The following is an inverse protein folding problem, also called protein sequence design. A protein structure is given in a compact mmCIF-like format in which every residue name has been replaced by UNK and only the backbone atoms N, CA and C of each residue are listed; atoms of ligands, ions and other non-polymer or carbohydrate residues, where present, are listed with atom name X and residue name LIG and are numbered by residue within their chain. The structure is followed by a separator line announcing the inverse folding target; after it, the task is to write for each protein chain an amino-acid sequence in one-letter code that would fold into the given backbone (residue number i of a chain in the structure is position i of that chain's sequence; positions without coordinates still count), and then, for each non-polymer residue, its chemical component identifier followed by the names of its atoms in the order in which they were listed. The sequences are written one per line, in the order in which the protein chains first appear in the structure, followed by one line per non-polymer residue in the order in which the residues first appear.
data_IF_251913218614
#
_entry.id   IF_251913218614
#
_cell.length_a   1.000
_cell.length_b   1.000
_cell.length_c   1.000
_cell.angle_alpha   90.00
_cell.angle_beta   90.00
_cell.angle_gamma   90.00
#
_symmetry.space_group_name_H-M   'P 1'
#
loop_
_entity.id
_entity.type
_entity.pdbx_description
1 polymer ?
#
# COMPACT_ATOMS: atom_id res chain seq x y z
N UNK A 1 -1.88 13.25 17.67
CA UNK A 1 -1.24 13.07 16.19
C UNK A 1 -0.71 11.91 16.00
N UNK A 2 0.07 11.04 16.50
CA UNK A 2 0.34 10.00 16.54
C UNK A 2 -0.71 8.81 16.10
N UNK A 3 -1.63 8.69 17.01
CA UNK A 3 -2.64 7.47 16.61
C UNK A 3 -3.29 7.93 15.31
N UNK A 4 -4.00 8.99 15.28
CA UNK A 4 -4.78 9.64 13.85
C UNK A 4 -3.99 8.86 12.61
N UNK A 5 -2.37 9.39 12.28
CA UNK A 5 -1.87 9.45 11.81
C UNK A 5 -1.68 7.85 10.93
N UNK A 6 -1.53 7.00 12.03
CA UNK A 6 -1.27 5.57 11.77
C UNK A 6 -2.41 4.45 11.86
N UNK A 7 -3.43 5.27 11.99
CA UNK A 7 -4.58 4.44 11.59
C UNK A 7 -5.06 4.74 10.27
N UNK A 8 -4.85 6.23 10.22
CA UNK A 8 -5.43 6.59 8.55
C UNK A 8 -4.35 6.52 7.43
N UNK A 9 -2.94 5.73 7.84
CA UNK A 9 -1.74 5.18 6.84
C UNK A 9 -2.44 4.08 6.83
N UNK A 10 -2.71 3.20 7.88
CA UNK A 10 -2.79 1.57 8.22
C UNK A 10 -4.27 1.49 7.08
N UNK A 11 -5.15 1.85 7.20
CA UNK A 11 -6.63 1.44 6.70
C UNK A 11 -6.50 2.84 5.65
N UNK A 12 -6.28 3.72 5.41
CA UNK A 12 -6.62 4.53 3.96
C UNK A 12 -5.35 4.04 2.82
N UNK A 13 -4.15 5.03 3.75
CA UNK A 13 -3.17 4.53 2.90
C UNK A 13 -2.79 2.93 2.29
N UNK A 14 -2.45 2.21 3.71
CA UNK A 14 -1.77 1.36 2.77
C UNK A 14 -3.16 0.06 2.17
N UNK A 15 -4.22 0.31 3.12
CA UNK A 15 -5.52 -0.71 2.64
C UNK A 15 -6.07 -0.25 1.38
N UNK A 16 -6.30 0.58 1.18
CA UNK A 16 -6.81 1.23 -0.24
C UNK A 16 -5.48 1.24 -1.15
N UNK A 17 -4.60 1.52 -1.25
CA UNK A 17 -3.63 0.87 -2.71
C UNK A 17 -3.72 -0.61 -2.81
N UNK A 18 -3.32 -1.26 -1.72
CA UNK A 18 -3.52 -2.24 -2.34
C UNK A 18 -5.18 -2.94 -2.59
N UNK A 19 -6.03 -2.69 -2.05
CA UNK A 19 -7.21 -2.72 -2.61
C UNK A 19 -7.39 -2.63 -4.16
N UNK A 20 -7.00 -1.18 -4.41
CA UNK A 20 -7.38 -0.76 -5.68
C UNK A 20 -6.23 -1.38 -6.79
N UNK A 21 -4.58 -1.81 -6.31
CA UNK A 21 -3.89 -2.65 -7.08
C UNK A 21 -4.37 -4.23 -7.48
N UNK A 22 -4.79 -4.75 -6.01
CA UNK A 22 -5.60 -5.87 -6.65
C UNK A 22 -6.79 -6.15 -7.42
N UNK A 23 -7.60 -5.20 -7.75
CA UNK A 23 -8.49 -4.84 -8.39
C UNK A 23 -8.42 -4.66 -10.00
N UNK A 24 -7.24 -3.86 -9.58
CA UNK A 24 -6.53 -3.48 -11.24
C UNK A 24 -6.18 -4.48 -11.99
N UNK A 25 -5.71 -5.19 -11.30
CA UNK A 25 -4.85 -6.65 -11.70
C UNK A 25 -5.63 -7.85 -12.28
N UNK A 26 -7.14 -7.54 -11.32
CA UNK A 26 -7.79 -8.61 -11.88
C UNK A 26 -8.93 -7.89 -13.25
N UNK A 27 -9.28 -6.58 -13.00
CA UNK A 27 -9.82 -6.02 -14.55
C UNK A 27 -8.89 -6.66 -15.99
N UNK A 28 -7.13 -6.81 -15.33
CA UNK A 28 -6.98 -7.55 -16.86
C UNK A 28 -7.17 -8.69 -17.67
N UNK A 29 -7.53 -9.80 -16.84
CA UNK A 29 -8.14 -11.24 -17.31
C UNK A 29 -9.45 -10.98 -17.12
N UNK A 30 -10.42 -10.51 -16.91
CA UNK A 30 -11.49 -10.06 -16.36
C UNK A 30 -12.25 -10.53 -17.96
N UNK A 31 -13.38 -11.20 -17.84
CA UNK A 31 -14.08 -11.16 -19.15
C UNK A 31 -15.61 -11.30 -19.19
N UNK A 32 -16.22 -11.28 -17.64
CA UNK A 32 -17.35 -10.92 -17.28
C UNK A 32 -17.83 -9.91 -17.14
N UNK A 33 -19.10 -9.60 -17.39
CA UNK A 33 -19.30 -8.05 -17.97
C UNK A 33 -19.36 -7.16 -16.22
N UNK A 34 -20.26 -7.79 -15.53
CA UNK A 34 -20.68 -7.83 -14.43
C UNK A 34 -19.35 -7.19 -13.40
N UNK A 35 -18.57 -8.48 -13.16
CA UNK A 35 -17.40 -8.66 -12.59
C UNK A 35 -16.26 -7.37 -12.77
N UNK A 36 -16.53 -6.91 -14.20
CA UNK A 36 -15.27 -5.93 -14.50
C UNK A 36 -16.16 -4.59 -14.14
N UNK A 37 -17.15 -3.75 -14.51
CA UNK A 37 -17.77 -3.36 -14.07
C UNK A 37 -17.78 -2.48 -12.60
N UNK A 38 -17.76 -3.82 -11.57
CA UNK A 38 -17.63 -3.47 -10.43
C UNK A 38 -16.25 -3.21 -10.46
N UNK A 39 -15.42 -3.90 -10.76
CA UNK A 39 -13.78 -4.14 -10.73
C UNK A 39 -13.33 -2.30 -10.81
N UNK A 40 -13.69 -2.15 -11.58
CA UNK A 40 -13.29 -0.98 -12.37
C UNK A 40 -14.08 0.69 -11.90
N UNK A 41 -15.16 0.23 -10.63
CA UNK A 41 -15.49 1.11 -9.47
C UNK A 41 -14.56 0.88 -8.59
N UNK A 42 -14.28 0.03 -8.20
CA UNK A 42 -13.44 -0.52 -7.32
C UNK A 42 -11.81 0.07 -6.78
N UNK A 43 -11.56 0.18 -8.49
CA UNK A 43 -9.89 1.11 -9.25
C UNK A 43 -10.04 2.37 -8.63
N UNK A 44 -11.19 2.91 -9.03
CA UNK A 44 -11.71 4.28 -8.88
C UNK A 44 -11.83 4.78 -7.61
N UNK A 45 -12.86 4.22 -6.52
CA UNK A 45 -13.20 4.28 -5.15
C UNK A 45 -11.63 4.09 -4.75
N UNK A 46 -10.93 3.40 -4.53
CA UNK A 46 -9.97 3.06 -3.71
C UNK A 46 -8.78 3.81 -3.67
N UNK A 47 -8.58 4.45 -5.43
CA UNK A 47 -7.72 5.39 -5.72
C UNK A 47 -8.12 6.39 -5.41
N UNK A 48 -9.21 6.88 -5.02
CA UNK A 48 -9.48 8.45 -4.48
C UNK A 48 -9.66 8.11 -3.21
N UNK A 49 -10.14 7.25 -2.61
CA UNK A 49 -9.93 7.14 -1.02
C UNK A 49 -8.04 6.68 -0.85
N UNK A 50 -7.00 6.14 -1.26
CA UNK A 50 -6.06 5.92 -0.98
C UNK A 50 -4.99 7.47 -1.34
N UNK A 51 -6.03 8.27 -1.85
CA UNK A 51 -5.09 10.03 -2.45
C UNK A 51 -5.50 10.70 -1.01
N UNK A 52 -6.78 10.88 -0.81
CA UNK A 52 -7.30 11.44 0.23
C UNK A 52 -6.74 11.28 1.47
N UNK A 53 -6.60 9.74 2.18
CA UNK A 53 -5.70 9.70 2.93
C UNK A 53 -4.22 9.98 3.16
N UNK A 54 -3.50 10.13 1.79
CA UNK A 54 -2.25 10.63 1.72
C UNK A 54 -2.41 12.05 2.03
N UNK A 55 -3.04 12.92 1.37
CA UNK A 55 -3.71 13.96 1.72
C UNK A 55 -3.74 14.88 3.16
N UNK A 56 -4.31 13.89 3.89
CA UNK A 56 -4.43 14.10 5.58
C UNK A 56 -3.24 13.65 6.11
N UNK A 57 -2.11 12.81 6.09
CA UNK A 57 -0.94 12.42 6.22
C UNK A 57 -0.20 13.18 6.32
N UNK A 58 -0.27 14.04 4.93
CA UNK A 58 0.24 15.04 4.69
C UNK A 58 0.01 16.53 5.42
N UNK A 59 -1.21 16.73 5.45
CA UNK A 59 -1.88 18.13 6.23
C UNK A 59 -1.28 17.51 7.81
N UNK A 60 -1.29 16.43 8.55
CA UNK A 60 -0.59 16.60 9.91
C UNK A 60 0.28 16.82 9.94
N UNK A 61 1.52 16.37 8.97
CA UNK A 61 3.20 16.65 8.71
C UNK A 61 3.07 18.10 8.75
N UNK A 62 2.35 18.46 8.23
CA UNK A 62 3.01 20.03 7.99
C UNK A 62 1.79 21.34 9.18
N UNK A 63 1.06 20.53 10.09
CA UNK A 63 0.51 21.10 11.33
C UNK A 63 1.24 21.53 12.10
N UNK A 64 1.08 22.69 12.70
CA UNK A 64 2.13 23.25 14.00
C UNK A 64 1.63 22.46 15.20
N UNK A 65 3.07 22.56 16.21
CA UNK A 65 2.90 21.88 16.97
C UNK A 65 4.18 20.67 17.58
N UNK A 66 5.27 20.82 16.47
CA UNK A 66 6.14 20.51 17.09
C UNK A 66 5.85 18.39 17.07
N UNK A 67 4.67 17.69 16.52
CA UNK A 67 4.86 16.72 16.76
C UNK A 67 5.15 15.85 14.85
N UNK A 68 5.68 16.60 14.22
CA UNK A 68 6.27 16.26 13.01
C UNK A 68 7.02 14.99 12.79
N UNK A 69 8.13 15.25 13.53
CA UNK A 69 9.41 14.08 13.96
C UNK A 69 8.75 12.90 14.06
N UNK A 70 7.76 12.75 15.65
CA UNK A 70 7.20 11.67 16.49
C UNK A 70 6.39 11.20 15.48
N UNK A 71 5.46 11.69 14.43
CA UNK A 71 4.28 11.02 13.84
C UNK A 71 5.19 10.50 12.35
N UNK A 72 6.49 11.23 12.11
CA UNK A 72 7.03 10.63 10.96
C UNK A 72 7.90 9.83 10.88
N UNK A 73 8.11 9.21 12.60
CA UNK A 73 9.02 8.41 12.71
C UNK A 73 8.13 7.28 13.58
N UNK A 74 6.68 7.19 14.11
CA UNK A 74 5.75 6.40 13.69
C UNK A 74 5.29 5.57 12.31
N UNK A 75 5.12 6.91 11.69
CA UNK A 75 4.90 6.41 10.01
C UNK A 75 5.75 5.29 9.49
N UNK A 76 7.24 5.92 9.91
CA UNK A 76 8.52 4.81 9.12
C UNK A 76 8.12 3.83 9.89
N UNK A 77 8.34 3.67 11.04
CA UNK A 77 8.32 2.18 12.04
C UNK A 77 6.84 0.96 11.65
N UNK A 78 5.86 1.57 11.57
CA UNK A 78 4.77 0.91 10.84
C UNK A 78 5.03 0.79 9.95
N UNK A 79 5.38 1.19 8.59
CA UNK A 79 5.73 1.31 7.48
C UNK A 79 6.86 0.06 7.08
N UNK A 80 7.84 0.03 7.52
CA UNK A 80 8.93 -0.99 7.65
C UNK A 80 8.65 -1.88 8.25
N UNK A 81 7.61 -2.28 9.42
CA UNK A 81 7.38 -3.58 9.77
C UNK A 81 5.96 -4.08 8.73
N UNK A 82 5.06 -3.60 8.38
CA UNK A 82 3.91 -4.09 7.13
C UNK A 82 4.71 -4.44 5.74
N UNK A 83 5.89 -3.48 5.80
CA UNK A 83 6.43 -3.97 4.13
C UNK A 83 7.58 -5.14 3.84
N UNK A 84 7.82 -5.40 5.52
CA UNK A 84 8.45 -6.37 5.74
C UNK A 84 8.13 -7.63 5.63
N UNK A 85 7.11 -7.81 6.44
CA UNK A 85 5.93 -9.15 6.13
C UNK A 85 5.42 -9.02 4.67
N UNK A 86 5.03 -8.30 4.22
CA UNK A 86 4.66 -8.36 2.48
C UNK A 86 5.52 -9.09 1.91
N UNK A 87 6.81 -8.33 1.82
CA UNK A 87 7.93 -9.17 1.35
C UNK A 87 8.24 -10.47 1.66
N UNK A 88 8.25 -10.99 3.17
CA UNK A 88 8.25 -12.08 3.85
C UNK A 88 7.72 -13.29 3.45
N UNK A 89 5.99 -12.82 2.80
CA UNK A 89 5.06 -13.31 2.61
C UNK A 89 5.25 -13.96 0.62
N UNK A 90 6.27 -13.06 0.26
CA UNK A 90 6.75 -13.43 -1.36
C UNK A 90 8.02 -13.94 -1.44
N UNK A 91 8.62 -14.53 0.07
CA UNK A 91 9.88 -15.43 -0.50
C UNK A 91 9.57 -16.80 -1.25
N UNK A 92 10.59 -17.26 -1.30
CA UNK A 92 10.35 -18.13 -2.35
C UNK A 92 9.68 -19.83 -2.06
N UNK A 93 10.44 -19.81 -0.75
CA UNK A 93 9.73 -21.05 0.46
C UNK A 93 8.47 -20.63 1.09
N UNK A 94 7.72 -19.66 1.07
CA UNK A 94 6.62 -19.21 1.91
C UNK A 94 5.30 -18.83 0.29
N UNK A 95 6.24 -18.17 -0.49
CA UNK A 95 4.95 -18.15 -1.50
C UNK A 95 4.33 -19.37 -2.10
N UNK A 96 2.65 -19.27 -2.00
CA UNK A 96 2.52 -20.42 -2.76
C UNK A 96 2.47 -20.82 -4.10
N UNK A 97 2.15 -22.20 -4.26
CA UNK A 97 1.99 -22.46 -5.95
C UNK A 97 1.22 -21.96 -6.36
N UNK A 98 0.90 -21.51 -7.71
CA UNK A 98 -0.29 -21.21 -8.22
C UNK A 98 -1.32 -22.18 -8.35
N UNK A 99 -2.81 -21.77 -7.62
CA UNK A 99 -3.59 -22.35 -7.67
C UNK A 99 -4.65 -23.10 -9.10
N UNK A 100 -4.45 -23.96 -8.98
CA UNK A 100 -4.82 -25.08 -10.20
C UNK A 100 -6.05 -24.28 -10.81
N UNK A 101 -6.98 -23.75 -10.46
CA UNK A 101 -7.89 -22.95 -10.68
C UNK A 101 -7.89 -21.57 -11.09
N UNK A 102 -6.74 -20.74 -11.21
CA UNK A 102 -6.47 -19.79 -11.31
C UNK A 102 -6.69 -18.87 -12.45
N UNK A 103 -6.43 -19.84 -13.81
CA UNK A 103 -7.32 -19.28 -14.76
C UNK A 103 -8.61 -19.05 -15.11
N UNK A 104 -9.21 -20.08 -14.23
CA UNK A 104 -10.74 -20.13 -14.42
C UNK A 104 -11.25 -18.92 -13.58
N UNK A 105 -10.73 -18.58 -12.35
CA UNK A 105 -10.51 -17.65 -11.18
C UNK A 105 -10.55 -16.30 -12.30
N UNK A 106 -9.29 -15.89 -12.42
CA UNK A 106 -9.14 -14.54 -13.48
C UNK A 106 -10.01 -14.37 -14.49
N UNK A 107 -11.09 -15.08 -14.97
CA UNK A 107 -12.32 -14.47 -15.96
C UNK A 107 -13.01 -13.81 -14.89
N UNK A 108 -13.33 -14.14 -14.05
CA UNK A 108 -14.15 -13.11 -13.15
C UNK A 108 -13.40 -12.33 -12.55
N UNK A 109 -12.29 -12.29 -12.68
CA UNK A 109 -11.43 -10.80 -12.19
C UNK A 109 -10.98 -11.09 -10.63
N UNK A 110 -10.97 -12.29 -10.64
CA UNK A 110 -10.44 -12.70 -9.05
C UNK A 110 -8.99 -13.10 -8.96
N UNK A 111 -8.08 -12.82 -8.35
CA UNK A 111 -6.42 -12.92 -8.16
C UNK A 111 -6.92 -14.27 -7.09
N UNK A 112 -5.73 -15.50 -7.20
CA UNK A 112 -5.20 -16.22 -6.68
C UNK A 112 -4.42 -15.76 -5.57
N UNK A 113 -4.39 -16.71 -4.48
CA UNK A 113 -3.81 -16.39 -3.39
C UNK A 113 -2.16 -15.71 -3.89
N UNK A 114 -1.26 -16.62 -4.77
CA UNK A 114 0.18 -15.89 -5.14
C UNK A 114 -0.76 -14.73 -5.74
N UNK A 115 -1.01 -14.14 -6.18
CA UNK A 115 -1.48 -13.19 -6.76
C UNK A 115 -1.63 -12.16 -6.40
N UNK A 116 -3.01 -12.35 -5.46
CA UNK A 116 -2.93 -11.23 -4.30
C UNK A 116 -1.73 -10.77 -3.35
N UNK A 117 -0.54 -11.74 -3.30
CA UNK A 117 0.86 -11.30 -2.39
C UNK A 117 1.20 -10.54 -3.16
N UNK A 118 1.23 -11.17 -4.51
CA UNK A 118 2.37 -10.40 -5.25
C UNK A 118 1.80 -9.23 -5.68
N UNK A 119 0.75 -9.10 -5.96
CA UNK A 119 0.10 -7.05 -5.76
C UNK A 119 0.04 -6.63 -4.33
N UNK A 120 0.38 -7.15 -3.50
CA UNK A 120 0.38 -6.56 -1.89
C UNK A 120 1.78 -5.88 -2.17
N UNK A 121 2.77 -6.62 -2.48
CA UNK A 121 4.17 -6.14 -2.46
C UNK A 121 4.54 -4.99 -3.09
N UNK A 122 4.12 -5.39 -4.39
CA UNK A 122 4.40 -4.39 -5.39
C UNK A 122 3.30 -2.98 -5.20
N UNK A 123 2.17 -3.22 -4.49
CA UNK A 123 1.59 -2.17 -4.07
C UNK A 123 2.82 -0.91 -3.43
N UNK A 124 3.41 -1.92 -2.16
CA UNK A 124 4.58 -1.68 -1.06
C UNK A 124 6.09 -0.68 -1.92
N UNK A 125 5.93 -1.37 -2.71
CA UNK A 125 7.62 -1.40 -3.71
C UNK A 125 7.53 -0.03 -4.38
N UNK A 126 5.94 -0.28 -4.77
CA UNK A 126 6.24 1.08 -6.51
C UNK A 126 5.43 2.14 -5.96
N UNK A 127 4.53 2.03 -5.18
CA UNK A 127 3.85 2.77 -4.66
C UNK A 127 3.86 4.19 -2.97
N UNK A 128 3.60 2.69 -1.79
CA UNK A 128 3.37 3.22 -0.67
C UNK A 128 4.78 3.30 0.08
N UNK A 129 5.79 2.61 -0.18
CA UNK A 129 7.30 3.42 0.38
C UNK A 129 7.27 4.38 -0.72
N UNK A 130 7.44 4.86 -1.85
CA UNK A 130 8.04 5.77 -2.33
C UNK A 130 6.93 7.17 -1.48
N UNK A 131 5.83 6.68 -1.96
CA UNK A 131 4.86 8.00 -1.35
C UNK A 131 5.67 8.56 -0.07
N UNK A 132 5.37 8.04 1.34
CA UNK A 132 6.04 7.67 2.05
C UNK A 132 7.09 8.53 2.88
N UNK A 133 8.44 8.02 1.65
CA UNK A 133 9.42 8.70 2.11
C UNK A 133 9.50 10.49 1.53
N UNK A 134 8.13 10.63 0.14
CA UNK A 134 8.21 11.73 -0.56
C UNK A 134 7.95 12.44 0.27
N UNK A 135 7.26 12.23 1.52
CA UNK A 135 6.31 13.48 2.53
C UNK A 135 7.31 12.95 4.01
N UNK A 136 7.37 12.17 4.18
CA UNK A 136 8.55 12.19 5.58
C UNK A 136 9.87 11.52 5.04
N UNK A 137 10.67 11.82 4.43
CA UNK A 137 11.90 11.70 4.38
C UNK A 137 12.65 11.59 5.55
N UNK A 138 13.81 9.79 5.33
CA UNK A 138 14.41 9.48 6.70
C UNK A 138 15.48 10.98 6.99
N UNK A 139 15.82 11.61 8.54
CA UNK A 139 16.53 12.26 8.79
C UNK A 139 18.04 11.98 7.80
N UNK A 140 18.34 12.96 7.24
CA UNK A 140 19.73 12.98 6.74
C UNK A 140 20.59 12.66 7.74
N UNK A 141 21.42 11.63 7.63
CA UNK A 141 22.96 11.26 8.39
C UNK A 141 23.32 12.72 8.07
N UNK A 142 23.07 13.03 9.31
CA UNK A 142 24.29 14.42 9.25
C UNK A 142 25.57 13.90 9.05
N UNK A 143 26.21 15.17 8.38
CA UNK A 143 27.12 15.39 8.39
C UNK A 143 28.26 15.06 10.04
N UNK A 144 29.09 14.07 9.75
CA UNK A 144 29.94 13.52 11.10
C UNK A 144 30.71 15.21 11.34
N UNK A 145 29.93 15.96 12.46
CA UNK A 145 31.20 16.23 13.32
C UNK A 145 32.03 17.46 12.57
N UNK A 146 32.26 18.09 12.46
CA UNK A 146 32.86 19.22 11.84
C UNK A 146 33.66 20.10 13.50
N UNK A 147 34.53 19.02 14.24
CA UNK A 147 35.23 19.53 15.21
C UNK A 147 34.98 21.59 15.80
#
# INVERSE_FOLDING_TARGET
WIRLAVDTFVEGCVGETIAALVARRGLRRCQDLASRYTLEQIVDDEGRHAGLAWQTIRWILEAEGGHREAVAAALREQATTMAEAASAACEKQVLPAADPLAEGLARYGRLDRRGELLARRDAWEDLILPTLDALAPAPESGDEVRA
#
